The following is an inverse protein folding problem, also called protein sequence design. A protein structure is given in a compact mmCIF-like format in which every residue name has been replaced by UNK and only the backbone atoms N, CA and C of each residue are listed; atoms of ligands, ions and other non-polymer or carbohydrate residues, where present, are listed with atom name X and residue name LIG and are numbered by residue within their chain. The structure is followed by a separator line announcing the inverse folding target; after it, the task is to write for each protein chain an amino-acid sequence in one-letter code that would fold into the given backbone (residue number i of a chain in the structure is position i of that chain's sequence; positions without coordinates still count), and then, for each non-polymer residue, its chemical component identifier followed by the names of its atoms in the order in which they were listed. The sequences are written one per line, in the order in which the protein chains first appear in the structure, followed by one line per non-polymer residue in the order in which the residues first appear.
data_IF_272249125775
#
_entry.id   IF_272249125775
#
_cell.length_a   1.000
_cell.length_b   1.000
_cell.length_c   1.000
_cell.angle_alpha   90.00
_cell.angle_beta   90.00
_cell.angle_gamma   90.00
#
_symmetry.space_group_name_H-M   'P 1'
#
loop_
_entity.id
_entity.type
_entity.pdbx_description
1 polymer ?
#
# COMPACT_ATOMS: atom_id res chain seq x y z
N UNK A 1 18.87 -13.83 14.18
CA UNK A 1 17.59 -14.43 15.02
C UNK A 1 18.29 -15.48 15.73
N UNK A 2 16.82 -15.21 17.47
CA UNK A 2 16.86 -15.97 18.37
C UNK A 2 16.53 -17.44 17.71
N UNK A 3 16.62 -18.69 18.53
CA UNK A 3 16.28 -20.27 18.79
C UNK A 3 14.75 -20.13 19.24
N UNK A 4 14.04 -19.12 20.28
CA UNK A 4 12.76 -19.10 20.50
C UNK A 4 12.01 -18.51 19.39
N UNK A 5 12.83 -17.15 18.19
CA UNK A 5 12.13 -17.19 17.38
C UNK A 5 11.66 -18.01 16.11
N UNK A 6 13.07 -18.52 15.86
CA UNK A 6 13.48 -19.84 15.17
C UNK A 6 12.22 -20.86 15.49
N UNK A 7 11.92 -21.14 16.62
CA UNK A 7 11.08 -22.34 16.92
C UNK A 7 9.41 -21.67 16.81
N UNK A 8 9.51 -20.63 17.35
CA UNK A 8 7.97 -19.72 17.29
C UNK A 8 7.44 -19.85 15.81
N UNK A 9 8.30 -19.43 14.52
CA UNK A 9 8.34 -19.66 13.54
C UNK A 9 7.71 -21.08 12.68
N UNK A 10 8.14 -21.51 12.82
CA UNK A 10 7.79 -23.44 12.58
C UNK A 10 6.12 -23.74 12.47
N UNK A 11 5.23 -22.91 13.93
CA UNK A 11 4.32 -22.84 14.02
C UNK A 11 3.04 -21.95 12.91
N UNK A 12 4.24 -20.82 12.47
CA UNK A 12 3.25 -19.58 11.77
C UNK A 12 3.07 -19.98 10.40
N UNK A 13 2.14 -19.30 9.81
CA UNK A 13 1.47 -19.85 8.24
C UNK A 13 3.05 -18.69 7.34
N UNK A 14 3.14 -19.10 6.21
CA UNK A 14 4.27 -18.85 5.38
C UNK A 14 3.04 -16.81 4.78
N UNK A 15 4.27 -16.33 4.78
CA UNK A 15 4.39 -14.97 3.97
C UNK A 15 3.70 -14.73 2.90
N UNK A 16 2.71 -14.05 2.26
CA UNK A 16 2.66 -12.85 1.22
C UNK A 16 2.51 -11.68 1.63
N UNK A 17 3.24 -11.11 0.57
CA UNK A 17 3.57 -9.55 0.37
C UNK A 17 1.98 -9.21 -0.48
N UNK A 18 1.37 -8.02 0.77
CA UNK A 18 0.48 -7.25 -0.26
C UNK A 18 0.95 -5.82 -0.75
N UNK A 19 1.26 -5.74 -2.07
CA UNK A 19 1.57 -4.92 -2.59
C UNK A 19 0.30 -3.82 -2.53
N UNK A 20 0.71 -2.02 -2.07
CA UNK A 20 -0.06 -1.24 -1.89
C UNK A 20 1.15 0.25 -3.01
N UNK A 21 0.63 1.09 -3.27
CA UNK A 21 1.12 1.72 -4.52
C UNK A 21 -0.43 3.19 -3.90
N UNK A 22 0.51 4.35 -3.38
CA UNK A 22 -0.01 5.75 -3.12
C UNK A 22 0.36 6.99 -4.12
N UNK A 23 -0.38 7.82 -4.09
CA UNK A 23 -0.48 9.11 -4.80
C UNK A 23 -0.85 9.26 -5.94
N UNK A 24 -1.24 7.85 -6.34
CA UNK A 24 -1.88 7.70 -8.01
C UNK A 24 -3.18 8.13 -8.36
N UNK A 25 -2.72 8.49 -9.71
CA UNK A 25 -2.36 7.85 -11.15
C UNK A 25 -1.84 9.35 -11.00
N UNK A 26 -0.53 8.83 -11.80
CA UNK A 26 0.56 9.62 -12.36
C UNK A 26 -0.10 10.46 -13.22
N UNK A 27 0.26 11.48 -13.33
CA UNK A 27 0.65 13.11 -14.66
C UNK A 27 0.96 12.80 -15.71
N UNK A 28 2.04 12.52 -15.68
CA UNK A 28 2.72 12.63 -17.06
C UNK A 28 2.12 11.43 -18.16
N UNK A 29 1.46 12.15 -19.41
CA UNK A 29 0.92 11.35 -20.69
C UNK A 29 2.39 10.91 -21.07
N UNK A 30 3.55 10.69 -21.41
CA UNK A 30 4.18 10.35 -21.81
C UNK A 30 5.49 9.38 -20.30
N UNK A 31 5.59 8.04 -20.50
CA UNK A 31 6.34 7.43 -19.64
C UNK A 31 5.84 7.56 -18.31
N UNK A 32 4.28 7.15 -18.23
CA UNK A 32 3.93 7.26 -17.14
C UNK A 32 3.98 6.33 -15.97
N UNK A 33 4.67 6.39 -14.99
CA UNK A 33 5.19 5.26 -13.80
C UNK A 33 4.20 4.91 -13.65
N UNK A 34 2.88 4.83 -13.21
CA UNK A 34 1.75 4.26 -12.86
C UNK A 34 1.53 2.98 -13.89
N UNK A 35 1.19 2.94 -15.33
CA UNK A 35 1.20 2.66 -16.33
C UNK A 35 2.21 1.35 -16.65
N UNK A 36 3.73 1.68 -16.04
CA UNK A 36 4.51 1.19 -16.58
C UNK A 36 4.69 -0.01 -15.03
N UNK A 37 3.92 0.63 -13.94
CA UNK A 37 3.73 -0.11 -12.73
C UNK A 37 3.20 -1.48 -12.83
N UNK A 38 1.70 -0.62 -13.60
CA UNK A 38 0.40 -2.27 -14.10
C UNK A 38 1.45 -2.87 -14.88
N UNK A 39 2.17 -2.57 -16.06
CA UNK A 39 2.65 -2.99 -16.85
C UNK A 39 3.57 -4.42 -16.12
N UNK A 40 3.96 -4.03 -14.97
CA UNK A 40 4.99 -5.14 -14.90
C UNK A 40 4.49 -5.62 -13.61
N UNK A 41 3.87 -5.49 -12.80
CA UNK A 41 2.62 -6.63 -12.29
C UNK A 41 1.83 -7.03 -12.93
N UNK A 42 1.45 -7.28 -14.17
CA UNK A 42 1.02 -8.15 -15.23
C UNK A 42 2.22 -8.91 -15.88
N UNK A 43 3.11 -8.46 -15.53
CA UNK A 43 4.33 -9.56 -16.48
C UNK A 43 5.48 -8.76 -15.84
N UNK A 44 6.14 -9.86 -15.01
CA UNK A 44 7.22 -9.83 -14.49
C UNK A 44 8.01 -11.41 -14.08
N UNK A 45 9.16 -11.67 -14.45
CA UNK A 45 10.06 -12.93 -14.58
C UNK A 45 9.56 -13.47 -12.98
N UNK A 46 8.84 -12.92 -11.67
CA UNK A 46 8.61 -13.78 -10.40
C UNK A 46 7.42 -14.34 -10.27
N UNK A 47 6.24 -13.50 -10.07
CA UNK A 47 4.69 -14.07 -10.22
C UNK A 47 4.17 -12.79 -11.81
N UNK A 48 3.69 -13.24 -12.78
CA UNK A 48 3.20 -12.89 -13.48
C UNK A 48 1.74 -12.62 -12.88
N UNK A 49 0.84 -11.95 -13.38
CA UNK A 49 -0.49 -11.03 -13.15
C UNK A 49 -0.39 -11.17 -11.59
N UNK A 50 0.31 -10.61 -10.74
CA UNK A 50 -0.04 -9.59 -9.66
C UNK A 50 -1.10 -8.93 -9.66
N UNK A 51 -2.01 -8.58 -8.22
CA UNK A 51 -2.54 -7.80 -7.97
C UNK A 51 -2.34 -6.86 -6.89
N UNK A 52 -2.77 -5.58 -6.73
CA UNK A 52 -2.45 -4.76 -5.87
C UNK A 52 -3.63 -3.63 -5.46
N UNK A 53 -3.33 -2.90 -4.36
CA UNK A 53 -4.18 -1.96 -4.35
C UNK A 53 -3.34 -0.62 -4.10
N UNK A 54 -4.35 0.11 -4.94
CA UNK A 54 -3.76 1.81 -5.19
C UNK A 54 -4.78 2.57 -4.73
N UNK A 55 -4.31 3.29 -3.42
CA UNK A 55 -4.57 4.09 -2.88
C UNK A 55 -4.78 5.59 -3.46
N UNK A 56 -5.81 5.94 -4.52
CA UNK A 56 -5.99 6.98 -5.54
C UNK A 56 -6.24 8.26 -5.17
N UNK A 57 -5.71 9.40 -5.17
CA UNK A 57 -5.90 10.82 -5.30
C UNK A 57 -6.72 10.99 -6.74
N UNK A 58 -8.55 10.91 -6.65
CA UNK A 58 -9.29 10.88 -7.52
C UNK A 58 -9.73 12.36 -8.38
N UNK A 59 -9.02 13.46 -7.38
CA UNK A 59 -9.05 14.68 -7.78
C UNK A 59 -7.71 15.87 -7.88
N UNK A 60 -6.95 14.76 -7.79
CA UNK A 60 -5.28 15.55 -7.75
C UNK A 60 -5.23 16.14 -9.31
N UNK A 61 -4.87 17.63 -9.01
CA UNK A 61 -4.65 18.44 -10.32
C UNK A 61 -3.91 17.80 -11.56
N UNK A 62 -4.02 18.18 -12.53
CA UNK A 62 -3.44 17.72 -13.63
C UNK A 62 -3.46 15.99 -13.76
N UNK A 63 -3.73 15.65 -13.12
CA UNK A 63 -3.89 14.14 -12.84
C UNK A 63 -5.28 13.62 -12.65
N UNK A 64 -5.64 13.31 -11.22
CA UNK A 64 -6.84 12.36 -10.93
C UNK A 64 -7.89 12.57 -11.77
N UNK A 65 -8.24 14.10 -11.40
CA UNK A 65 -9.26 15.01 -11.62
C UNK A 65 -9.37 14.60 -13.84
N UNK A 66 -8.64 14.72 -14.29
CA UNK A 66 -8.61 14.18 -15.96
C UNK A 66 -9.21 13.28 -16.52
N UNK A 67 -10.05 13.53 -17.92
CA UNK A 67 -10.32 12.20 -17.91
C UNK A 67 -9.20 10.97 -18.38
N UNK A 68 -7.85 11.49 -18.65
CA UNK A 68 -6.64 10.61 -18.96
C UNK A 68 -5.90 9.83 -17.59
N UNK A 69 -6.25 10.56 -16.14
CA UNK A 69 -6.18 10.13 -15.09
C UNK A 69 -7.38 8.75 -14.73
N UNK A 70 -8.80 9.42 -15.17
CA UNK A 70 -9.91 8.39 -14.83
C UNK A 70 -9.62 7.00 -15.55
N UNK A 71 -9.11 7.34 -16.81
CA UNK A 71 -8.74 6.16 -17.96
C UNK A 71 -8.15 5.22 -17.27
N UNK A 72 -6.66 6.02 -16.49
CA UNK A 72 -5.69 4.95 -15.90
C UNK A 72 -6.06 4.23 -14.64
N UNK A 73 -7.46 5.00 -13.68
CA UNK A 73 -7.94 4.18 -12.71
C UNK A 73 -8.90 3.06 -13.28
N UNK A 74 -9.51 3.34 -14.47
CA UNK A 74 -10.28 2.20 -15.06
C UNK A 74 -10.10 1.36 -15.09
N UNK A 75 -8.42 1.40 -15.89
CA UNK A 75 -7.43 0.35 -16.34
C UNK A 75 -7.45 -0.25 -14.97
N UNK A 76 -6.77 0.13 -14.09
CA UNK A 76 -6.35 -0.59 -12.52
C UNK A 76 -7.53 -1.28 -11.96
N UNK A 77 -8.87 -0.79 -12.39
CA UNK A 77 -9.88 -1.73 -11.98
C UNK A 77 -10.20 -2.99 -12.89
N UNK A 78 -9.91 -2.55 -14.21
CA UNK A 78 -10.36 -3.84 -15.25
C UNK A 78 -9.32 -4.77 -14.81
N UNK A 79 -7.80 -4.32 -14.85
CA UNK A 79 -6.62 -5.47 -15.08
C UNK A 79 -7.14 -6.13 -13.20
N UNK A 80 -8.10 -6.09 -12.57
CA UNK A 80 -8.63 -6.99 -11.68
C UNK A 80 -7.11 -6.27 -10.06
N UNK A 81 -7.28 -5.11 -9.79
CA UNK A 81 -6.61 -4.28 -8.93
C UNK A 81 -7.83 -3.87 -7.73
N UNK A 82 -7.43 -3.33 -6.64
CA UNK A 82 -8.07 -2.53 -5.80
C UNK A 82 -7.92 -1.11 -6.07
N UNK A 83 -9.49 -0.57 -6.17
CA UNK A 83 -8.51 1.16 -5.39
C UNK A 83 -9.28 1.08 -4.02
N UNK A 84 -8.60 1.53 -3.32
CA UNK A 84 -8.77 2.47 -1.94
C UNK A 84 -8.54 3.90 -1.97
N UNK A 85 -9.33 4.43 -0.90
CA UNK A 85 -9.48 6.35 -1.47
C UNK A 85 -7.81 6.81 -0.28
N UNK A 86 -7.57 7.56 -1.26
CA UNK A 86 -6.09 8.44 -0.55
C UNK A 86 -6.44 9.88 -0.23
N UNK A 87 -7.53 10.51 -1.45
CA UNK A 87 -8.01 11.81 -1.32
C UNK A 87 -8.89 12.01 -2.33
N UNK A 88 -10.00 13.27 -2.07
CA UNK A 88 -10.22 13.73 -3.25
C UNK A 88 -10.12 15.62 -3.35
N UNK A 89 -8.97 15.80 -2.88
CA UNK A 89 -8.05 17.44 -2.95
C UNK A 89 -7.69 17.57 -4.00
N UNK A 90 -7.41 18.53 -4.50
CA UNK A 90 -6.36 18.89 -5.77
C UNK A 90 -5.05 19.27 -5.59
N UNK A 91 -4.82 18.73 -4.29
CA UNK A 91 -3.33 18.61 -3.86
C UNK A 91 -3.12 17.47 -2.54
N UNK A 92 -2.23 16.96 -2.15
CA UNK A 92 -1.80 15.80 -1.48
C UNK A 92 -1.90 16.75 -0.24
N UNK A 93 -3.27 16.79 0.35
CA UNK A 93 -3.51 17.58 1.87
C UNK A 93 -3.83 16.42 2.80
N UNK A 94 -3.35 16.83 3.99
CA UNK A 94 -3.58 15.87 5.05
C UNK A 94 -4.82 16.19 5.63
N UNK A 95 -5.58 15.25 5.82
CA UNK A 95 -6.96 15.24 6.06
C UNK A 95 -7.36 15.98 7.59
N UNK A 96 -6.59 15.66 8.46
CA UNK A 96 -6.39 16.34 9.90
C UNK A 96 -6.37 17.70 9.95
N UNK A 97 -6.05 18.15 8.73
CA UNK A 97 -5.82 19.68 8.68
C UNK A 97 -6.73 20.46 7.80
N UNK A 98 -7.35 19.92 6.97
CA UNK A 98 -8.57 20.04 6.58
C UNK A 98 -9.95 20.50 7.40
N UNK A 99 -10.71 21.69 6.81
CA UNK A 99 -12.02 21.80 7.96
C UNK A 99 -12.34 20.78 8.08
N UNK A 100 -13.69 20.39 8.61
CA UNK A 100 -14.87 19.91 8.32
C UNK A 100 -15.49 19.79 6.84
N UNK A 101 -15.95 20.76 6.45
CA UNK A 101 -17.18 20.66 5.22
C UNK A 101 -15.78 20.23 3.73
N UNK A 102 -14.43 20.64 3.88
CA UNK A 102 -13.36 20.23 2.83
C UNK A 102 -13.52 18.81 3.22
N UNK A 103 -13.18 18.41 4.41
CA UNK A 103 -13.03 16.87 4.36
C UNK A 103 -14.09 16.18 3.97
N UNK A 104 -15.28 16.22 4.95
CA UNK A 104 -16.51 15.72 3.98
C UNK A 104 -17.06 16.07 2.48
N UNK A 105 -16.47 16.91 1.93
CA UNK A 105 -16.37 17.08 0.35
C UNK A 105 -15.50 16.72 -0.26
N UNK A 106 -14.47 16.50 0.32
CA UNK A 106 -13.17 15.27 -0.02
C UNK A 106 -13.55 13.67 -0.42
N UNK A 107 -14.16 12.93 0.85
CA UNK A 107 -14.91 12.03 1.30
C UNK A 107 -15.43 11.70 0.20
N UNK A 108 -16.77 12.68 0.27
CA UNK A 108 -18.03 12.23 -0.55
C UNK A 108 -17.74 12.29 -2.38
N UNK A 109 -17.28 13.19 -2.74
CA UNK A 109 -16.51 13.30 -3.96
C UNK A 109 -15.43 12.25 -4.47
N UNK A 110 -14.53 11.85 -3.74
CA UNK A 110 -13.57 10.24 -3.87
C UNK A 110 -14.32 9.21 -3.89
N UNK A 111 -15.33 9.25 -2.68
CA UNK A 111 -16.30 7.63 -3.15
C UNK A 111 -17.36 8.09 -4.50
N UNK A 112 -17.72 9.08 -4.71
CA UNK A 112 -18.47 9.04 -5.65
C UNK A 112 -17.70 8.76 -7.39
N UNK A 113 -16.40 9.61 -7.51
CA UNK A 113 -15.09 9.40 -8.41
C UNK A 113 -15.19 7.50 -8.61
N UNK A 114 -14.48 6.87 -7.31
CA UNK A 114 -14.36 5.36 -7.50
C UNK A 114 -15.54 4.76 -7.78
N UNK A 115 -16.80 4.65 -7.31
CA UNK A 115 -18.15 4.26 -7.45
C UNK A 115 -18.44 4.58 -9.07
N UNK A 116 -18.27 5.91 -9.83
CA UNK A 116 -18.15 5.56 -11.00
C UNK A 116 -17.53 4.88 -12.08
N UNK A 117 -16.09 4.70 -11.28
CA UNK A 117 -14.96 3.31 -12.26
C UNK A 117 -15.16 2.02 -12.15
N UNK A 118 -15.31 1.91 -11.03
CA UNK A 118 -15.54 0.38 -10.27
C UNK A 118 -16.75 -0.61 -10.28
N UNK A 119 -18.09 0.55 -10.07
CA UNK A 119 -19.54 0.42 -9.69
C UNK A 119 -19.63 -0.05 -7.91
N UNK A 120 -18.62 0.22 -7.29
CA UNK A 120 -18.99 0.28 -5.54
C UNK A 120 -18.20 1.13 -5.26
N UNK A 121 -18.04 1.56 -3.97
CA UNK A 121 -17.66 2.45 -2.97
C UNK A 121 -16.05 1.83 -2.80
N UNK A 122 -15.01 2.60 -2.14
CA UNK A 122 -14.16 1.79 -1.48
C UNK A 122 -14.16 1.03 -0.06
N UNK A 123 -13.53 0.19 0.37
CA UNK A 123 -13.46 -0.19 1.37
C UNK A 123 -12.29 -0.47 2.41
N UNK A 124 -11.66 0.67 1.41
CA UNK A 124 -10.18 1.23 2.17
C UNK A 124 -9.57 2.30 2.03
N UNK A 125 -8.92 2.81 3.16
CA UNK A 125 -8.63 4.51 2.59
C UNK A 125 -6.79 4.22 3.45
N UNK A 126 -6.01 5.02 2.90
CA UNK A 126 -4.95 5.13 3.40
C UNK A 126 -5.01 6.65 3.67
N UNK A 127 -5.17 7.39 4.87
CA UNK A 127 -5.03 8.97 4.96
C UNK A 127 -3.40 9.25 4.50
N UNK A 128 -3.48 10.60 3.94
CA UNK A 128 -2.52 11.42 3.40
C UNK A 128 -1.12 11.86 4.78
N UNK A 129 0.12 11.14 4.07
CA UNK A 129 1.21 11.23 5.39
C UNK A 129 0.83 10.05 6.05
N UNK A 130 0.05 9.12 5.95
CA UNK A 130 -0.40 7.94 7.25
C UNK A 130 -1.01 8.95 8.21
N UNK A 131 -1.10 10.02 7.97
CA UNK A 131 -1.78 10.73 9.79
C UNK A 131 -3.45 11.22 9.43
N UNK A 132 -3.74 10.30 10.62
CA UNK A 132 -4.99 10.60 10.96
C UNK A 132 -5.55 10.59 12.52
N UNK A 133 -6.58 11.23 13.33
CA UNK A 133 -6.89 11.14 14.36
C UNK A 133 -8.46 10.51 14.44
N UNK A 134 -9.20 10.61 15.98
CA UNK A 134 -9.94 9.98 15.91
C UNK A 134 -11.19 10.97 15.30
N UNK A 135 -11.09 12.36 14.56
CA UNK A 135 -11.99 12.58 14.39
C UNK A 135 -12.41 11.61 12.67
N UNK A 136 -11.23 11.90 11.88
CA UNK A 136 -10.50 11.77 10.56
C UNK A 136 -10.65 9.62 10.42
N UNK A 137 -10.58 9.55 11.58
CA UNK A 137 -10.82 7.72 12.05
C UNK A 137 -12.62 7.63 11.83
N UNK A 138 -13.07 7.82 12.54
CA UNK A 138 -15.11 8.16 12.85
C UNK A 138 -15.43 8.54 11.34
N UNK A 139 -14.55 9.63 10.71
CA UNK A 139 -15.21 9.57 9.40
C UNK A 139 -15.22 8.52 8.17
N UNK A 140 -14.30 7.68 8.03
CA UNK A 140 -13.79 7.03 7.31
C UNK A 140 -14.74 5.88 7.67
N UNK A 141 -14.95 5.41 8.86
CA UNK A 141 -15.93 4.22 9.28
C UNK A 141 -17.38 4.75 8.82
N UNK A 142 -17.68 5.32 9.05
CA UNK A 142 -19.24 6.09 8.98
C UNK A 142 -19.28 6.03 7.45
N UNK A 143 -18.25 6.11 6.65
CA UNK A 143 -18.39 6.04 5.04
C UNK A 143 -17.94 4.41 4.82
N UNK A 144 -17.63 3.00 5.43
CA UNK A 144 -17.79 2.02 5.74
C UNK A 144 -15.81 1.67 4.97
N UNK A 145 -15.00 2.61 5.38
CA UNK A 145 -13.63 2.74 4.60
C UNK A 145 -12.80 2.17 6.02
N UNK A 146 -12.02 1.19 5.70
CA UNK A 146 -11.21 0.93 7.18
C UNK A 146 -9.83 1.18 6.71
N UNK A 147 -9.07 1.55 7.38
CA UNK A 147 -7.94 2.62 7.27
C UNK A 147 -6.80 0.81 7.57
N UNK A 148 -5.79 1.62 5.98
CA UNK A 148 -4.78 0.35 5.98
C UNK A 148 -3.64 1.17 5.87
N UNK A 149 -2.68 1.49 6.96
CA UNK A 149 -1.05 1.29 7.08
C UNK A 149 -0.70 0.11 6.15
N UNK A 150 0.74 0.50 6.48
CA UNK A 150 2.03 -0.49 6.05
C UNK A 150 3.09 -1.10 7.07
N UNK A 151 3.37 -2.15 7.01
CA UNK A 151 4.50 -2.94 7.28
C UNK A 151 6.15 -2.97 6.80
N UNK A 152 6.51 -2.44 5.58
CA UNK A 152 7.60 -2.17 4.84
C UNK A 152 7.26 -0.83 3.83
N UNK A 153 7.84 0.24 4.11
CA UNK A 153 7.78 1.62 3.19
C UNK A 153 9.00 1.19 2.52
N UNK A 154 9.18 1.47 1.06
CA UNK A 154 10.36 1.40 0.50
C UNK A 154 10.74 2.94 0.46
N UNK A 155 10.32 3.60 1.14
CA UNK A 155 11.08 5.23 1.38
C UNK A 155 11.15 6.27 -0.07
N UNK A 156 10.56 5.38 -1.37
CA UNK A 156 10.58 6.11 -2.20
C UNK A 156 9.98 7.52 -2.56
N UNK A 157 8.96 8.09 -1.34
CA UNK A 157 8.75 9.21 -1.85
C UNK A 157 9.49 10.44 -1.43
N UNK A 158 11.10 9.50 -1.10
CA UNK A 158 11.62 11.07 -0.77
C UNK A 158 12.97 11.19 -1.20
N UNK A 159 13.11 10.58 -2.76
CA UNK A 159 14.46 10.43 -3.57
C UNK A 159 14.69 11.31 -4.06
N UNK A 160 14.98 12.10 -3.84
CA UNK A 160 15.61 13.17 -5.20
C UNK A 160 17.21 13.65 -5.09
N UNK A 161 17.72 12.23 -5.59
CA UNK A 161 19.48 12.60 -5.86
C UNK A 161 20.32 11.41 -5.29
N UNK A 162 20.29 10.05 -4.25
CA UNK A 162 21.26 8.95 -4.26
C UNK A 162 20.19 7.73 -4.59
N UNK A 163 20.23 6.72 -5.81
CA UNK A 163 20.20 5.94 -6.81
C UNK A 163 20.77 4.69 -6.39
N UNK A 164 20.98 4.30 -5.10
CA UNK A 164 22.16 3.28 -4.88
C UNK A 164 20.94 1.75 -4.43
N UNK A 165 21.23 0.89 -4.86
CA UNK A 165 20.59 -0.95 -4.77
C UNK A 165 20.70 -1.29 -2.64
N UNK A 166 22.22 -0.84 -2.22
CA UNK A 166 22.31 -1.39 -1.02
C UNK A 166 21.48 -0.43 -0.29
N UNK A 167 21.26 0.71 -0.22
CA UNK A 167 20.15 1.26 0.99
C UNK A 167 18.58 0.68 1.25
N UNK A 168 17.89 0.21 -0.45
CA UNK A 168 16.99 -0.45 -0.40
C UNK A 168 16.63 -1.71 0.23
N UNK A 169 17.89 -2.68 -0.11
CA UNK A 169 18.00 -3.85 0.41
C UNK A 169 17.97 -3.66 2.07
N UNK A 170 18.58 -2.64 2.38
CA UNK A 170 19.49 -2.87 3.90
C UNK A 170 18.30 -2.48 4.65
N UNK A 171 17.15 -1.18 4.10
CA UNK A 171 15.82 -1.19 4.30
C UNK A 171 14.67 -2.31 4.78
N UNK A 172 14.87 -2.95 3.94
CA UNK A 172 13.40 -3.93 3.14
C UNK A 172 14.17 -4.97 4.74
N UNK A 173 15.61 -5.26 4.28
CA UNK A 173 16.04 -6.24 5.53
C UNK A 173 15.58 -6.03 7.00
N UNK A 174 15.94 -4.63 7.13
CA UNK A 174 15.60 -4.01 8.64
C UNK A 174 14.08 -4.33 8.94
N UNK A 175 13.06 -3.77 8.17
CA UNK A 175 12.29 -4.20 8.14
C UNK A 175 11.66 -5.19 8.70
N UNK A 176 11.70 -6.27 7.55
CA UNK A 176 11.01 -7.42 7.14
C UNK A 176 12.02 -8.49 8.79
N UNK A 177 12.91 -8.16 9.29
CA UNK A 177 13.58 -8.02 10.77
C UNK A 177 12.73 -8.15 11.83
N UNK A 178 12.20 -6.69 11.85
CA UNK A 178 11.33 -6.41 12.92
C UNK A 178 9.63 -6.96 12.15
N UNK A 179 9.31 -7.38 11.16
CA UNK A 179 7.74 -8.13 10.95
C UNK A 179 8.19 -9.29 11.38
N UNK A 180 8.97 -10.28 10.92
CA UNK A 180 9.15 -11.28 11.63
C UNK A 180 9.15 -11.62 13.24
N UNK A 181 9.25 -10.80 13.73
CA UNK A 181 9.82 -10.95 15.13
C UNK A 181 8.28 -10.74 16.00
N UNK A 182 7.52 -9.93 15.14
CA UNK A 182 5.73 -9.36 15.62
C UNK A 182 5.16 -10.90 14.69
N UNK A 183 5.76 -11.61 14.05
CA UNK A 183 4.82 -13.05 13.34
C UNK A 183 5.30 -14.62 14.48
N UNK A 184 6.50 -14.36 14.62
CA UNK A 184 6.56 -15.19 15.62
C UNK A 184 6.08 -15.08 17.21
N UNK A 185 5.75 -13.79 17.05
CA UNK A 185 5.03 -13.45 19.04
C UNK A 185 3.30 -13.71 18.09
N UNK A 186 2.98 -14.03 17.15
CA UNK A 186 1.45 -14.27 16.18
C UNK A 186 0.75 -13.07 16.61
N UNK A 187 1.66 -12.00 15.94
CA UNK A 187 0.52 -10.28 16.68
C UNK A 187 0.21 -9.86 15.06
N UNK A 188 0.51 -10.33 13.63
CA UNK A 188 -0.01 -10.53 12.54
C UNK A 188 -1.28 -11.84 12.37
N UNK A 189 -2.01 -11.82 11.93
CA UNK A 189 -3.38 -12.89 11.62
C UNK A 189 -3.00 -13.08 10.60
N UNK A 190 -3.35 -14.80 10.13
CA UNK A 190 -2.95 -15.50 9.21
C UNK A 190 -4.48 -15.32 8.46
N UNK A 191 -4.60 -15.19 6.92
CA UNK A 191 -5.97 -14.71 6.53
C UNK A 191 -5.45 -16.09 5.18
N UNK A 192 -6.76 -16.69 4.98
CA UNK A 192 -6.46 -17.77 3.62
C UNK A 192 -4.99 -18.37 3.79
N UNK A 193 -4.71 -18.94 4.68
CA UNK A 193 -3.27 -19.80 5.23
C UNK A 193 -2.02 -19.04 4.80
N UNK A 194 -2.12 -17.51 4.77
CA UNK A 194 -0.78 -17.00 4.84
C UNK A 194 -0.72 -15.86 5.55
N UNK A 195 0.06 -14.88 6.07
CA UNK A 195 0.14 -14.02 7.00
C UNK A 195 0.47 -12.55 5.80
N UNK A 196 -0.85 -11.67 5.52
CA UNK A 196 -0.50 -10.85 4.48
C UNK A 196 0.51 -9.71 5.21
N UNK A 197 1.58 -9.75 4.62
CA UNK A 197 2.68 -8.07 5.11
C UNK A 197 2.26 -7.14 4.01
N UNK A 198 2.26 -5.90 4.91
CA UNK A 198 1.71 -4.98 3.62
C UNK A 198 2.74 -4.11 3.17
N UNK A 199 3.09 -3.79 1.74
CA UNK A 199 4.39 -2.94 1.44
C UNK A 199 4.23 -1.64 0.67
N UNK A 200 4.08 -0.90 1.28
CA UNK A 200 3.85 0.68 0.78
C UNK A 200 4.71 1.57 -0.56
N UNK A 201 4.65 1.70 -2.00
CA UNK A 201 5.20 2.29 -2.82
C UNK A 201 4.45 3.11 -3.23
N UNK A 202 4.75 3.97 -3.67
CA UNK A 202 4.64 5.84 -4.40
C UNK A 202 4.24 4.90 -5.98
N UNK A 203 3.08 4.74 -6.55
CA UNK A 203 3.25 4.77 -8.04
C UNK A 203 3.69 6.58 -9.12
N UNK A 204 3.40 7.18 -8.10
CA UNK A 204 3.85 8.27 -9.30
C UNK A 204 5.49 8.67 -9.34
N UNK A 205 5.95 7.85 -8.74
CA UNK A 205 7.67 7.80 -8.63
C UNK A 205 8.25 6.74 -9.95
N UNK A 206 8.39 7.49 -10.54
CA UNK A 206 9.33 7.07 -11.97
C UNK A 206 10.60 5.95 -11.72
N UNK A 207 11.40 6.00 -10.23
CA UNK A 207 12.45 5.10 -10.42
C UNK A 207 11.63 4.07 -10.02
N UNK A 208 10.85 4.02 -9.01
CA UNK A 208 10.02 2.57 -8.75
C UNK A 208 9.58 2.30 -9.45
N UNK A 209 8.58 2.48 -10.35
CA UNK A 209 8.37 2.18 -11.69
C UNK A 209 9.33 1.18 -12.44
N UNK A 210 10.36 2.31 -12.79
CA UNK A 210 11.54 1.50 -13.33
C UNK A 210 12.38 0.07 -12.92
N UNK A 211 12.29 0.54 -11.29
CA UNK A 211 13.08 -0.79 -11.01
C UNK A 211 11.88 -1.74 -9.99
N UNK A 212 10.35 -1.91 -10.53
CA UNK A 212 9.35 -2.63 -9.78
C UNK A 212 9.61 -4.05 -9.44
N UNK A 213 10.28 -4.64 -10.84
CA UNK A 213 10.93 -5.93 -10.98
C UNK A 213 12.37 -6.48 -10.01
N UNK A 214 12.41 -5.50 -9.51
CA UNK A 214 13.83 -5.58 -8.82
C UNK A 214 13.12 -5.44 -7.60
N UNK A 215 12.27 -4.55 -7.17
CA UNK A 215 11.95 -4.41 -5.59
C UNK A 215 11.03 -5.50 -5.37
N UNK A 216 10.21 -6.33 -6.64
CA UNK A 216 9.73 -7.89 -6.30
C UNK A 216 10.91 -8.68 -5.51
N UNK A 217 11.86 -8.76 -6.61
CA UNK A 217 13.56 -9.37 -5.90
C UNK A 217 13.47 -9.48 -4.80
N UNK A 218 14.20 -8.24 -4.76
CA UNK A 218 14.70 -7.32 -3.22
C UNK A 218 13.63 -8.39 -2.26
N UNK A 219 12.41 -7.89 -2.12
CA UNK A 219 11.65 -8.53 -1.01
C UNK A 219 11.35 -9.79 -1.04
N UNK A 220 11.81 -10.88 -1.94
CA UNK A 220 12.02 -12.34 -1.78
C UNK A 220 13.02 -12.44 -1.36
N UNK A 221 14.59 -11.39 -1.82
CA UNK A 221 15.66 -11.99 -1.13
C UNK A 221 15.72 -11.82 0.24
N UNK A 222 15.24 -10.96 0.47
CA UNK A 222 15.20 -10.43 2.38
C UNK A 222 14.21 -10.85 3.05
N UNK A 223 12.95 -11.55 2.68
CA UNK A 223 12.36 -12.56 3.09
C UNK A 223 13.14 -13.92 3.59
N UNK A 224 13.87 -14.29 2.55
CA UNK A 224 15.08 -15.51 2.10
C UNK A 224 16.34 -15.40 3.54
N UNK A 225 16.44 -13.91 3.64
CA UNK A 225 17.41 -13.77 4.25
C UNK A 225 17.56 -13.53 5.53
N UNK A 226 16.01 -13.31 6.31
CA UNK A 226 14.95 -13.01 7.24
C UNK A 226 14.63 -14.48 7.42
N UNK A 227 14.87 -15.38 6.95
CA UNK A 227 13.80 -16.68 7.54
C UNK A 227 12.95 -16.48 7.48
N UNK A 228 12.05 -15.84 6.84
CA UNK A 228 10.34 -15.69 6.48
C UNK A 228 9.97 -16.93 5.46
N UNK A 229 9.13 -17.95 5.49
CA UNK A 229 8.95 -18.43 4.93
C UNK A 229 7.81 -17.37 3.80
N UNK A 230 7.82 -17.95 2.62
CA UNK A 230 7.09 -16.92 1.58
C UNK A 230 5.66 -18.50 0.78
N UNK A 231 4.44 -18.27 0.47
CA UNK A 231 3.71 -19.27 0.30
C UNK A 231 4.39 -19.17 -1.13
N UNK A 232 3.47 -20.20 -1.89
CA UNK A 232 4.20 -20.52 -3.24
C UNK A 232 3.65 -19.90 -4.12
N UNK A 233 2.72 -18.96 -4.15
CA UNK A 233 2.34 -17.00 -4.31
C UNK A 233 2.83 -16.17 -3.62
N UNK A 234 4.02 -16.24 -3.39
CA UNK A 234 4.51 -14.69 -3.00
C UNK A 234 3.75 -13.24 -2.92
N UNK A 235 3.11 -13.19 -4.12
CA UNK A 235 2.19 -11.95 -4.23
C UNK A 235 0.39 -12.61 -3.89
N UNK A 236 -0.02 -11.42 -3.98
CA UNK A 236 -1.83 -12.02 -4.16
C UNK A 236 -1.61 -11.43 -5.98
N UNK A 237 -2.81 -12.56 -6.75
CA UNK A 237 -2.98 -12.29 -8.16
C UNK A 237 -4.53 -12.56 -8.11
N UNK A 238 -5.42 -12.63 -6.94
CA UNK A 238 -6.72 -12.56 -7.18
C UNK A 238 -7.13 -11.50 -6.09
N UNK A 239 -7.94 -10.55 -6.74
CA UNK A 239 -8.57 -9.90 -6.08
C UNK A 239 -9.52 -9.62 -5.22
N UNK A 240 -10.33 -10.85 -4.42
CA UNK A 240 -10.82 -11.03 -3.64
C UNK A 240 -10.26 -11.30 -2.29
N UNK A 241 -9.23 -12.38 -2.53
CA UNK A 241 -7.95 -12.49 -1.30
C UNK A 241 -7.57 -11.41 -1.02
N UNK A 242 -6.82 -10.49 -2.28
CA UNK A 242 -6.10 -9.03 -1.93
C UNK A 242 -7.20 -8.41 -0.62
N UNK A 243 -8.31 -8.47 -1.27
CA UNK A 243 -9.41 -7.31 -0.68
C UNK A 243 -9.42 -8.04 1.00
N UNK A 244 -9.91 -9.60 1.34
CA UNK A 244 -9.79 -10.04 2.55
C UNK A 244 -8.67 -9.93 2.94
N UNK A 245 -7.48 -10.16 2.67
CA UNK A 245 -6.05 -10.04 3.43
C UNK A 245 -6.11 -8.33 3.92
N UNK A 246 -6.22 -7.57 3.05
CA UNK A 246 -5.94 -5.52 3.32
C UNK A 246 -7.28 -5.47 4.38
N UNK A 247 -8.60 -6.13 4.61
CA UNK A 247 -9.23 -6.05 5.40
C UNK A 247 -8.67 -6.44 7.12
N UNK A 248 -8.38 -7.64 7.14
CA UNK A 248 -8.09 -8.23 7.83
C UNK A 248 -6.65 -8.08 8.82
N UNK A 249 -5.64 -6.53 8.09
CA UNK A 249 -4.73 -5.93 8.70
C UNK A 249 -5.23 -4.61 8.40
N UNK A 250 -6.35 -3.91 8.37
CA UNK A 250 -6.61 -2.85 8.90
C UNK A 250 -6.86 -2.67 10.42
N UNK A 251 -6.42 -1.00 10.68
CA UNK A 251 -6.54 -0.50 11.76
C UNK A 251 -8.37 -0.88 12.74
N UNK A 252 -8.26 -1.65 13.99
CA UNK A 252 -8.92 -2.04 14.61
C UNK A 252 -9.65 -0.94 15.41
N UNK A 253 -8.65 -0.02 15.68
CA UNK A 253 -9.57 0.92 16.74
C UNK A 253 -8.56 2.48 16.52
N UNK A 254 -9.52 3.14 16.28
CA UNK A 254 -9.12 4.73 16.15
C UNK A 254 -7.88 6.04 17.07
N UNK A 255 -8.24 4.64 18.17
CA UNK A 255 -6.78 5.29 19.57
C UNK A 255 -5.27 4.74 19.03
N UNK A 256 -4.78 3.76 17.90
CA UNK A 256 -3.87 3.06 18.04
C UNK A 256 -2.81 4.07 17.31
N UNK A 257 -1.79 4.70 17.99
CA UNK A 257 -1.22 5.57 17.89
C UNK A 257 -0.32 4.93 16.53
N UNK A 258 -0.39 5.79 15.66
CA UNK A 258 0.55 5.68 14.60
C UNK A 258 1.99 5.36 14.33
N UNK A 259 2.19 4.15 14.46
CA UNK A 259 3.69 3.52 14.22
C UNK A 259 4.27 3.28 13.28
N UNK A 260 4.28 4.01 12.40
CA UNK A 260 5.42 4.39 10.95
C UNK A 260 6.41 3.85 11.13
N UNK A 261 6.96 2.77 10.20
CA UNK A 261 8.21 2.59 9.58
C UNK A 261 9.26 3.46 9.75
N UNK A 262 10.46 3.42 10.72
CA UNK A 262 11.61 4.30 10.11
C UNK A 262 11.20 5.79 10.48
N UNK A 263 11.90 6.69 10.08
CA UNK A 263 11.88 8.31 10.03
C UNK A 263 10.26 9.09 10.31
N UNK A 264 9.38 8.05 9.71
CA UNK A 264 7.82 8.65 9.63
C UNK A 264 7.28 8.79 10.67
N UNK A 265 7.54 8.09 11.99
CA UNK A 265 7.93 8.31 13.53
C UNK A 265 8.28 9.70 13.52
N UNK A 266 9.34 10.04 13.80
CA UNK A 266 9.45 11.61 14.17
C UNK A 266 8.96 12.69 13.65
N UNK A 267 8.36 12.75 12.46
CA UNK A 267 7.87 13.89 11.32
C UNK A 267 6.79 14.14 12.08
N UNK A 268 6.14 13.38 13.07
CA UNK A 268 4.80 13.88 13.62
C UNK A 268 4.55 13.54 14.98
N UNK A 269 5.39 13.53 15.97
CA UNK A 269 5.13 13.78 17.20
C UNK A 269 4.98 15.45 17.71
#
# INVERSE_FOLDING_TARGET
MSPQTAERLKSQAPIRFLLTFDDGPAAPRTDNPTLSILTTLAHNPLQPGVKALFFVQTRSSDAGETEFGRNILRREADEGHLLGFHSATPHHANHRFLSPEIFEQSLNDGIADIVSIQGSPPKLVRPPFWNYDKRTFAAYQQRGMHILLTDLSANDGKIYGIKGSLRRRSNMLHLLTAVRERIAAGELPAVDGSIPVVVSFHDINSYTADHMAEYLQILMDCARAVQLPTASKAFYDDKAALERAALARSVGDGTQAVHLPGLWNWLWE
#
